data_IF_706964135549
#
_entry.id   IF_706964135549
#
_cell.length_a   1.000
_cell.length_b   1.000
_cell.length_c   1.000
_cell.angle_alpha   90.00
_cell.angle_beta   90.00
_cell.angle_gamma   90.00
#
_symmetry.space_group_name_H-M   'P 1'
#
loop_
_entity.id
_entity.type
_entity.pdbx_description
1 polymer ?
#
# COMPACT_ATOMS: atom_id res chain seq x y z
N UNK A 1 25.24 3.35 5.02
CA UNK A 1 25.01 1.78 5.75
C UNK A 1 25.82 2.11 7.25
N UNK A 2 24.60 1.59 7.84
CA UNK A 2 25.27 1.27 9.01
C UNK A 2 25.25 0.43 10.10
N UNK A 3 24.26 -0.75 9.48
CA UNK A 3 24.36 -1.62 9.50
C UNK A 3 23.70 -2.68 9.02
N UNK A 4 24.02 -4.55 8.98
CA UNK A 4 23.97 -5.28 7.45
C UNK A 4 22.17 -5.22 7.72
N UNK A 5 21.54 -5.34 6.50
CA UNK A 5 20.19 -5.96 6.16
C UNK A 5 19.86 -7.08 6.49
N UNK A 6 18.81 -7.00 7.31
CA UNK A 6 17.37 -8.12 7.11
C UNK A 6 15.85 -7.68 6.97
N UNK A 7 15.65 -9.02 6.35
CA UNK A 7 13.93 -9.11 6.15
C UNK A 7 13.58 -9.91 6.24
N UNK A 8 12.04 -10.14 5.82
CA UNK A 8 11.09 -10.99 6.22
C UNK A 8 11.30 -12.42 5.01
N UNK A 9 11.26 -13.42 5.17
CA UNK A 9 10.97 -15.02 4.60
C UNK A 9 10.09 -13.74 3.38
N UNK A 10 10.57 -14.27 1.76
CA UNK A 10 9.98 -13.44 0.83
C UNK A 10 10.54 -12.69 0.41
N UNK A 11 11.02 -11.80 1.30
CA UNK A 11 11.68 -9.90 0.71
C UNK A 11 10.82 -9.29 1.41
N UNK A 12 11.49 -7.95 1.29
CA UNK A 12 10.36 -6.37 1.70
C UNK A 12 9.92 -6.55 0.81
N UNK A 13 8.65 -5.59 1.00
CA UNK A 13 7.54 -5.28 -0.40
C UNK A 13 8.07 -4.06 -1.18
N UNK A 14 8.49 -4.24 -2.41
CA UNK A 14 8.83 -3.36 -3.17
C UNK A 14 7.77 -2.35 -4.01
N UNK A 15 7.89 -1.43 -3.53
CA UNK A 15 6.95 -0.08 -4.02
C UNK A 15 7.75 0.83 -5.23
N UNK A 16 6.62 0.71 -6.31
CA UNK A 16 7.15 1.36 -7.42
C UNK A 16 6.51 2.43 -7.21
N UNK A 17 7.22 3.82 -7.46
CA UNK A 17 6.70 5.03 -7.84
C UNK A 17 6.39 5.59 -9.46
N UNK A 18 5.20 5.97 -9.78
CA UNK A 18 4.75 6.37 -11.12
C UNK A 18 4.85 8.20 -10.86
N UNK A 19 5.19 8.68 -11.89
CA UNK A 19 5.67 9.92 -11.88
C UNK A 19 3.89 10.96 -12.13
N UNK A 20 2.97 10.15 -12.93
CA UNK A 20 1.50 11.03 -12.97
C UNK A 20 1.35 11.55 -12.09
N UNK A 21 0.52 12.63 -12.11
CA UNK A 21 -0.48 13.47 -11.27
C UNK A 21 -1.96 12.96 -10.76
N UNK A 22 -2.21 12.15 -9.51
CA UNK A 22 -3.45 11.42 -9.67
C UNK A 22 -4.31 12.81 -9.75
N UNK A 23 -3.76 14.12 -9.70
CA UNK A 23 -4.98 15.69 -9.68
C UNK A 23 -5.88 15.67 -7.93
N UNK A 24 -5.73 14.16 -7.47
CA UNK A 24 -6.18 14.58 -5.93
C UNK A 24 -5.63 15.56 -4.85
N UNK A 25 -5.02 15.85 -4.86
CA UNK A 25 -4.09 17.27 -4.34
C UNK A 25 -4.61 16.58 -2.85
N UNK A 26 -4.69 15.76 -2.02
CA UNK A 26 -4.91 15.28 -0.89
C UNK A 26 -4.21 16.16 0.39
N UNK A 27 -4.69 16.45 1.26
CA UNK A 27 -3.80 17.74 2.07
C UNK A 27 -3.04 16.70 2.93
N UNK A 28 -2.89 15.52 3.08
CA UNK A 28 -2.24 15.04 3.76
C UNK A 28 -1.18 13.43 3.04
N UNK A 29 -1.13 14.02 1.28
CA UNK A 29 -0.26 13.47 0.49
C UNK A 29 0.56 13.63 0.96
N UNK A 30 1.94 13.02 1.70
CA UNK A 30 3.54 13.65 1.46
C UNK A 30 4.12 13.22 0.29
N UNK A 31 3.67 12.16 -0.77
CA UNK A 31 4.18 11.54 -1.81
C UNK A 31 4.24 12.70 -2.79
N UNK A 32 3.45 13.88 -2.74
CA UNK A 32 3.25 14.75 -4.02
C UNK A 32 4.04 14.95 -4.88
N UNK A 33 5.19 15.45 -3.75
CA UNK A 33 6.29 16.10 -4.50
C UNK A 33 7.23 14.85 -5.41
N UNK A 34 7.01 13.53 -5.22
CA UNK A 34 7.41 12.30 -5.69
C UNK A 34 7.23 12.40 -7.15
N UNK A 35 6.26 13.09 -7.39
CA UNK A 35 5.24 12.96 -9.20
C UNK A 35 4.45 13.76 -9.29
N UNK A 36 5.25 15.23 -8.69
CA UNK A 36 4.75 16.61 -9.22
C UNK A 36 5.71 17.21 -10.34
N UNK A 37 7.14 16.09 -10.05
CA UNK A 37 8.16 16.67 -11.88
C UNK A 37 8.16 15.22 -11.67
N UNK A 38 8.30 15.14 -13.48
CA UNK A 38 8.72 13.61 -14.41
C UNK A 38 10.01 14.15 -14.71
N UNK A 39 11.01 14.87 -13.85
CA UNK A 39 12.15 15.09 -14.45
C UNK A 39 12.81 13.68 -14.52
N UNK A 40 13.62 12.98 -15.27
CA UNK A 40 14.07 11.78 -15.16
C UNK A 40 13.46 10.22 -14.86
N UNK A 41 12.35 10.54 -15.28
CA UNK A 41 11.21 9.43 -15.50
C UNK A 41 11.93 8.62 -16.12
N UNK A 42 12.28 7.38 -15.91
CA UNK A 42 12.68 6.50 -17.12
C UNK A 42 11.70 4.77 -16.92
N UNK A 43 11.19 4.51 -17.32
CA UNK A 43 10.32 3.16 -18.00
C UNK A 43 11.90 1.98 -17.43
N UNK A 44 12.74 2.50 -18.43
CA UNK A 44 13.58 1.22 -18.44
C UNK A 44 14.82 0.99 -17.01
N UNK A 45 15.25 1.90 -16.88
CA UNK A 45 15.65 2.41 -15.09
C UNK A 45 14.71 1.93 -13.89
N UNK A 46 13.37 1.88 -14.18
CA UNK A 46 12.45 1.38 -13.24
C UNK A 46 12.59 -0.48 -13.23
N UNK A 47 12.63 -0.83 -15.01
CA UNK A 47 12.53 -2.23 -15.06
C UNK A 47 13.78 -2.41 -14.74
N UNK A 48 15.07 -2.19 -14.87
CA UNK A 48 16.24 -2.90 -14.19
C UNK A 48 15.87 -2.78 -12.70
N UNK A 49 15.91 -1.95 -11.81
CA UNK A 49 15.82 -2.16 -10.81
C UNK A 49 14.51 -3.20 -10.12
N UNK A 50 13.12 -3.23 -10.90
CA UNK A 50 12.05 -4.74 -10.68
C UNK A 50 13.13 -6.10 -10.61
N UNK A 51 14.03 -6.20 -12.43
CA UNK A 51 14.28 -7.58 -12.28
C UNK A 51 15.62 -7.44 -11.06
N UNK A 52 16.41 -6.14 -11.18
CA UNK A 52 17.25 -6.48 -9.94
C UNK A 52 16.71 -6.98 -8.49
N UNK A 53 14.99 -6.55 -8.07
CA UNK A 53 14.87 -6.92 -6.71
C UNK A 53 14.04 -8.45 -6.65
N UNK A 54 13.68 -8.98 -8.31
CA UNK A 54 13.62 -10.00 -8.62
C UNK A 54 14.42 -10.82 -7.99
N UNK A 55 15.73 -10.61 -8.75
CA UNK A 55 16.86 -11.48 -8.96
C UNK A 55 17.01 -11.67 -6.92
N UNK A 56 16.85 -10.78 -6.26
CA UNK A 56 17.37 -11.36 -4.65
C UNK A 56 16.39 -11.75 -3.88
N UNK A 57 14.78 -11.08 -4.24
CA UNK A 57 13.60 -11.49 -3.53
C UNK A 57 12.69 -11.91 -4.13
N UNK A 58 12.77 -13.44 -4.97
CA UNK A 58 11.72 -13.85 -5.83
C UNK A 58 10.72 -14.03 -5.81
N UNK A 59 9.84 -13.69 -4.39
CA UNK A 59 9.01 -14.18 -4.41
C UNK A 59 8.32 -12.78 -3.41
N UNK A 60 8.59 -11.76 -3.14
CA UNK A 60 8.00 -10.86 -2.73
C UNK A 60 6.71 -9.98 -2.91
N UNK A 61 6.34 -9.11 -2.80
CA UNK A 61 4.94 -8.45 -3.18
C UNK A 61 5.39 -6.90 -3.63
N UNK A 62 4.88 -6.67 -4.78
CA UNK A 62 5.07 -5.31 -5.81
C UNK A 62 3.64 -4.71 -5.45
N UNK A 63 4.01 -3.11 -5.28
CA UNK A 63 3.35 -2.38 -5.07
C UNK A 63 3.49 -1.33 -6.55
N UNK A 64 2.57 -0.96 -7.22
CA UNK A 64 2.80 0.38 -8.01
C UNK A 64 1.97 1.39 -7.39
N UNK A 65 2.81 2.59 -6.82
CA UNK A 65 2.26 3.78 -6.87
C UNK A 65 2.90 5.15 -7.19
N UNK A 66 2.91 6.02 -6.18
CA UNK A 66 3.37 7.07 -6.02
C UNK A 66 2.18 8.19 -6.83
N UNK A 67 2.00 8.76 -8.32
CA UNK A 67 0.89 9.56 -8.45
C UNK A 67 -0.53 8.51 -8.95
N UNK A 68 -0.49 8.58 -10.16
CA UNK A 68 -2.27 7.56 -10.52
C UNK A 68 -1.33 6.88 -11.84
N UNK A 69 -1.16 5.24 -11.21
CA UNK A 69 -0.72 4.35 -12.12
C UNK A 69 -1.16 4.34 -13.22
N UNK A 70 -2.61 4.08 -13.68
CA UNK A 70 -3.52 4.37 -14.81
C UNK A 70 -3.74 5.55 -15.69
N UNK A 71 -2.83 6.20 -15.75
CA UNK A 71 -2.57 7.50 -16.31
C UNK A 71 -1.71 6.89 -17.40
N UNK A 72 -0.98 6.43 -17.47
CA UNK A 72 0.05 5.50 -18.73
C UNK A 72 0.35 3.99 -18.65
N UNK A 73 -0.75 3.60 -19.43
CA UNK A 73 -1.24 2.25 -19.19
C UNK A 73 -0.20 1.21 -20.11
N UNK A 74 0.87 1.89 -21.34
CA UNK A 74 1.56 1.51 -21.76
C UNK A 74 2.68 1.25 -20.84
N UNK A 75 3.57 2.30 -20.12
CA UNK A 75 4.61 2.13 -19.36
C UNK A 75 4.26 1.32 -18.46
N UNK A 76 3.04 1.15 -17.88
CA UNK A 76 2.55 0.23 -16.40
C UNK A 76 2.71 -0.70 -16.88
N UNK A 77 2.25 -1.19 -18.68
CA UNK A 77 2.47 -3.10 -19.29
C UNK A 77 4.10 -3.79 -19.28
N UNK A 78 4.85 -1.98 -19.48
CA UNK A 78 6.33 -2.89 -20.01
C UNK A 78 6.90 -2.81 -18.68
N UNK A 79 6.20 -2.18 -17.44
CA UNK A 79 6.98 -2.51 -15.62
C UNK A 79 6.06 -3.39 -15.31
N UNK A 80 4.80 -4.24 -15.51
CA UNK A 80 4.26 -5.02 -15.30
C UNK A 80 4.94 -6.64 -15.73
N UNK A 81 5.45 -6.50 -17.34
CA UNK A 81 6.16 -7.48 -17.57
C UNK A 81 7.13 -7.99 -17.33
N UNK A 82 8.20 -7.20 -16.99
CA UNK A 82 9.08 -7.56 -15.86
C UNK A 82 8.75 -8.17 -14.54
N UNK A 83 7.81 -8.56 -14.32
CA UNK A 83 7.45 -8.90 -12.73
C UNK A 83 7.03 -10.10 -12.54
N UNK A 84 7.70 -11.21 -12.34
CA UNK A 84 7.13 -12.69 -12.79
C UNK A 84 6.28 -13.11 -11.91
N UNK A 85 5.38 -14.08 -11.95
CA UNK A 85 4.23 -14.32 -11.29
C UNK A 85 4.26 -15.12 -9.90
N UNK A 86 5.54 -15.22 -9.79
CA UNK A 86 5.64 -15.70 -7.98
C UNK A 86 5.46 -14.60 -7.16
N UNK A 87 5.61 -13.40 -7.41
CA UNK A 87 5.22 -12.07 -7.12
C UNK A 87 3.38 -12.09 -7.18
N UNK A 88 3.19 -11.23 -5.83
CA UNK A 88 1.77 -10.62 -5.57
C UNK A 88 1.98 -8.93 -6.16
N UNK A 89 0.70 -8.62 -7.08
CA UNK A 89 0.70 -6.95 -7.44
C UNK A 89 -0.11 -6.47 -7.41
N UNK A 90 0.17 -5.79 -6.26
CA UNK A 90 -1.48 -4.52 -5.75
C UNK A 90 -1.02 -3.25 -6.68
N UNK A 91 -2.18 -2.42 -7.27
CA UNK A 91 -2.21 -1.13 -7.66
C UNK A 91 -2.89 -0.19 -6.56
N UNK A 92 -1.81 0.48 -6.40
CA UNK A 92 -2.93 2.08 -5.65
C UNK A 92 -2.92 2.83 -6.56
N UNK A 93 -4.18 3.64 -6.77
CA UNK A 93 -4.40 4.52 -7.38
C UNK A 93 -5.73 5.12 -6.62
N UNK A 94 -5.80 6.23 -7.46
CA UNK A 94 -7.24 6.88 -7.15
C UNK A 94 -8.24 6.92 -7.93
N UNK A 95 -8.36 6.06 -9.07
CA UNK A 95 -8.92 5.67 -10.26
C UNK A 95 -10.06 6.87 -10.37
N UNK A 96 -8.84 8.24 -11.34
CA UNK A 96 -9.71 9.28 -11.70
C UNK A 96 -10.68 8.87 -12.88
N UNK A 97 -11.38 10.12 -12.96
CA UNK A 97 -11.92 10.10 -13.90
C UNK A 97 -10.90 10.56 -15.14
N UNK A 98 -10.62 10.28 -16.19
CA UNK A 98 -9.11 10.71 -16.50
C UNK A 98 -9.97 10.71 -18.35
N UNK A 99 -9.00 11.86 -18.51
CA UNK A 99 -9.46 12.54 -19.81
C UNK A 99 -9.11 11.96 -21.14
N UNK A 100 -8.02 10.78 -20.89
CA UNK A 100 -7.19 9.93 -21.84
C UNK A 100 -7.09 8.51 -21.91
N UNK A 101 -8.02 7.97 -20.84
CA UNK A 101 -8.18 6.45 -21.04
C UNK A 101 -10.02 6.75 -20.94
N UNK A 102 -10.52 5.61 -21.16
CA UNK A 102 -11.92 5.39 -21.13
C UNK A 102 -11.70 3.96 -19.80
N UNK A 103 -12.77 4.23 -19.28
CA UNK A 103 -13.38 3.54 -18.11
C UNK A 103 -13.60 1.74 -19.12
N UNK A 104 -13.68 1.63 -20.18
CA UNK A 104 -13.31 0.35 -21.19
C UNK A 104 -11.99 -0.15 -21.30
N UNK A 105 -11.07 1.19 -21.52
CA UNK A 105 -9.58 0.95 -21.83
C UNK A 105 -8.97 0.43 -20.12
N UNK A 106 -9.42 0.70 -19.00
CA UNK A 106 -8.97 0.29 -17.74
C UNK A 106 -9.41 -1.13 -17.80
N UNK A 107 -10.66 -1.74 -17.85
CA UNK A 107 -11.32 -2.72 -17.83
C UNK A 107 -10.37 -3.61 -18.76
N UNK A 108 -10.54 -2.99 -20.28
CA UNK A 108 -9.49 -4.25 -20.77
C UNK A 108 -8.15 -4.37 -20.06
N UNK A 109 -7.09 -3.46 -19.65
CA UNK A 109 -6.18 -3.85 -18.99
C UNK A 109 -6.09 -4.79 -18.17
N UNK A 110 -6.85 -4.44 -16.99
CA UNK A 110 -7.28 -5.17 -15.94
C UNK A 110 -7.68 -6.40 -16.20
N UNK A 111 -8.45 -6.97 -17.39
CA UNK A 111 -8.98 -8.47 -17.46
C UNK A 111 -7.81 -9.04 -18.18
N UNK A 112 -7.01 -8.21 -19.38
CA UNK A 112 -5.72 -8.68 -19.63
C UNK A 112 -4.54 -9.27 -18.59
N UNK A 113 -4.67 -8.55 -17.63
CA UNK A 113 -3.38 -8.98 -16.36
C UNK A 113 -3.86 -9.31 -15.05
N UNK A 114 -5.59 -10.02 -15.32
CA UNK A 114 -6.01 -10.23 -14.00
C UNK A 114 -5.22 -11.76 -13.10
N UNK A 115 -4.52 -12.59 -13.74
CA UNK A 115 -3.84 -13.54 -13.46
C UNK A 115 -2.41 -13.12 -12.89
N UNK A 116 -2.82 -11.52 -12.92
CA UNK A 116 -1.06 -11.25 -12.43
C UNK A 116 -1.34 -10.27 -11.06
N UNK A 117 -2.21 -9.30 -11.81
CA UNK A 117 -2.54 -8.52 -10.28
C UNK A 117 -3.39 -9.04 -9.46
N UNK A 118 -2.62 -8.93 -7.95
CA UNK A 118 -3.95 -9.91 -6.72
C UNK A 118 -4.52 -8.80 -6.46
N UNK A 119 -4.39 -7.10 -6.43
CA UNK A 119 -5.45 -6.41 -5.40
C UNK A 119 -5.08 -5.18 -6.27
N UNK A 120 -6.19 -4.57 -6.40
CA UNK A 120 -6.50 -2.99 -7.00
C UNK A 120 -6.83 -2.38 -5.67
N UNK A 121 -6.14 -1.29 -5.04
CA UNK A 121 -6.44 -0.54 -3.70
C UNK A 121 -6.99 0.65 -4.33
N UNK A 122 -8.18 1.04 -4.56
CA UNK A 122 -8.55 2.30 -5.10
C UNK A 122 -9.39 3.03 -3.65
N UNK A 123 -8.71 4.59 -3.67
CA UNK A 123 -8.35 5.83 -2.89
C UNK A 123 -9.59 6.20 -2.68
N UNK A 124 -10.82 5.88 -1.77
CA UNK A 124 -12.24 6.82 -1.59
C UNK A 124 -12.29 7.92 -0.30
N UNK A 125 -12.09 8.69 -0.33
CA UNK A 125 -11.98 9.24 1.21
C UNK A 125 -13.34 10.00 1.25
N UNK A 126 -13.74 10.02 2.49
CA UNK A 126 -14.99 10.91 3.33
C UNK A 126 -15.09 12.25 2.75
N UNK A 127 -13.90 12.38 2.48
CA UNK A 127 -14.27 14.20 2.07
C UNK A 127 -13.56 14.14 0.85
N UNK A 128 -14.11 14.24 -0.10
CA UNK A 128 -13.76 14.43 -1.86
C UNK A 128 -13.37 15.57 -2.32
N UNK A 129 -11.45 14.95 -2.37
CA UNK A 129 -10.33 15.94 -2.98
C UNK A 129 -10.65 16.14 -4.21
N UNK A 130 -11.13 14.83 -5.11
CA UNK A 130 -11.13 14.90 -6.81
C UNK A 130 -12.27 14.56 -7.26
N UNK A 131 -12.80 14.57 -8.34
CA UNK A 131 -13.63 13.76 -8.99
C UNK A 131 -13.69 12.34 -9.02
N UNK A 132 -14.03 11.72 -8.25
CA UNK A 132 -13.89 9.84 -8.30
C UNK A 132 -14.37 9.12 -9.63
N UNK A 133 -13.85 8.39 -9.93
CA UNK A 133 -14.82 7.42 -11.01
C UNK A 133 -15.83 6.87 -10.28
N UNK A 134 -16.88 6.53 -11.28
CA UNK A 134 -18.29 6.00 -10.68
C UNK A 134 -18.17 4.47 -10.20
N UNK A 135 -18.79 4.51 -8.41
CA UNK A 135 -19.17 3.04 -7.94
C UNK A 135 -19.58 1.78 -9.01
N UNK A 136 -19.61 1.83 -10.13
CA UNK A 136 -20.54 1.00 -10.77
C UNK A 136 -19.08 0.67 -11.45
N UNK A 137 -17.90 1.60 -11.90
CA UNK A 137 -16.62 0.65 -12.04
C UNK A 137 -16.55 -0.16 -11.70
N UNK A 138 -16.22 0.48 -10.31
CA UNK A 138 -16.21 -0.70 -9.06
C UNK A 138 -16.26 -1.95 -9.08
N UNK A 139 -18.04 -2.10 -9.47
CA UNK A 139 -18.69 -3.46 -9.47
C UNK A 139 -18.07 -4.24 -11.11
N UNK A 140 -17.83 -3.86 -11.65
CA UNK A 140 -16.79 -4.21 -12.98
C UNK A 140 -15.53 -4.72 -13.15
N UNK A 141 -15.11 -4.38 -12.14
CA UNK A 141 -13.33 -4.73 -11.86
C UNK A 141 -13.37 -6.17 -12.00
N UNK A 142 -12.50 -6.66 -12.87
CA UNK A 142 -12.28 -8.18 -13.47
C UNK A 142 -11.43 -8.78 -12.23
N UNK A 143 -10.68 -7.55 -11.41
CA UNK A 143 -9.69 -7.96 -9.86
C UNK A 143 -10.44 -7.73 -9.06
N UNK A 144 -9.83 -8.35 -7.80
CA UNK A 144 -10.10 -8.20 -6.52
C UNK A 144 -9.56 -6.54 -6.33
N UNK A 145 -10.58 -6.13 -5.83
CA UNK A 145 -9.99 -4.61 -5.05
C UNK A 145 -10.65 -4.23 -3.97
N UNK A 146 -10.19 -3.39 -3.90
CA UNK A 146 -10.40 -2.70 -2.03
C UNK A 146 -10.74 -1.34 -2.41
N UNK A 147 -11.40 -0.25 -1.20
CA UNK A 147 -11.29 0.72 -0.34
C UNK A 147 -10.70 1.26 0.11
N UNK A 148 -9.54 2.24 -0.43
CA UNK A 148 -8.79 2.87 0.56
C UNK A 148 -8.96 3.95 1.70
N UNK A 149 -9.09 4.03 2.27
CA UNK A 149 -9.49 5.46 3.00
C UNK A 149 -8.64 5.98 4.25
N UNK A 150 -7.96 7.02 4.10
CA UNK A 150 -7.29 7.69 4.96
C UNK A 150 -8.73 8.63 6.28
N UNK A 151 -8.71 7.85 7.41
CA UNK A 151 -9.49 9.08 8.36
C UNK A 151 -8.65 9.97 8.89
N UNK A 152 -8.45 10.98 8.30
CA UNK A 152 -7.62 11.99 8.65
C UNK A 152 -7.92 12.91 9.85
N UNK A 153 -7.22 13.34 10.73
CA UNK A 153 -7.82 14.39 11.57
C UNK A 153 -9.52 14.18 12.33
N UNK A 154 -10.38 15.36 11.73
CA UNK A 154 -11.44 15.38 12.70
C UNK A 154 -12.37 14.71 10.95
N UNK A 155 -12.21 13.60 10.80
CA UNK A 155 -12.92 12.98 9.87
C UNK A 155 -14.31 12.96 10.24
N UNK A 156 -15.13 13.20 9.47
CA UNK A 156 -16.66 13.70 9.69
C UNK A 156 -17.55 12.02 9.41
N UNK A 157 -17.23 11.84 11.56
CA UNK A 157 -17.86 10.49 12.30
C UNK A 157 -19.23 10.22 11.80
N UNK A 158 -20.07 10.90 11.63
CA UNK A 158 -21.87 10.97 11.08
C UNK A 158 -21.91 10.39 9.74
N UNK A 159 -20.53 10.56 8.74
CA UNK A 159 -20.58 10.29 7.39
C UNK A 159 -20.46 8.48 7.62
N UNK A 160 -19.88 7.90 8.43
CA UNK A 160 -19.21 6.51 8.55
C UNK A 160 -19.96 5.40 8.02
N UNK A 161 -21.24 5.62 8.50
CA UNK A 161 -22.32 4.53 8.35
C UNK A 161 -23.17 4.88 6.74
N UNK A 162 -23.36 6.22 6.39
CA UNK A 162 -23.16 6.00 5.17
C UNK A 162 -22.34 5.79 4.02
N UNK A 163 -21.20 6.19 4.29
CA UNK A 163 -20.11 5.65 3.63
C UNK A 163 -19.63 4.37 3.57
N UNK A 164 -19.97 3.30 4.51
CA UNK A 164 -20.01 1.84 4.86
C UNK A 164 -21.27 1.46 3.75
N UNK A 165 -21.94 1.93 4.02
CA UNK A 165 -23.65 1.35 3.01
C UNK A 165 -23.52 1.94 1.61
N UNK A 166 -22.36 2.55 1.21
CA UNK A 166 -22.45 3.20 -0.23
C UNK A 166 -21.33 1.92 -0.47
N UNK A 167 -20.32 1.53 -0.25
CA UNK A 167 -19.52 0.32 -0.66
C UNK A 167 -20.35 -1.31 -0.48
N UNK A 168 -20.49 -1.11 0.95
CA UNK A 168 -21.79 -2.10 0.63
C UNK A 168 -22.44 -2.87 -0.31
N UNK A 169 -22.94 -1.95 -0.36
CA UNK A 169 -23.60 -2.45 -2.02
C UNK A 169 -23.15 -2.54 -3.16
N UNK A 170 -21.74 -3.09 -3.63
CA UNK A 170 -21.00 -3.09 -4.40
C UNK A 170 -20.28 -4.49 -4.05
N UNK A 171 -20.50 -5.75 -4.84
CA UNK A 171 -20.21 -7.13 -4.51
C UNK A 171 -18.63 -6.87 -4.45
N UNK A 172 -18.16 -7.76 -3.61
CA UNK A 172 -16.87 -7.94 -3.30
C UNK A 172 -16.08 -6.72 -2.68
N UNK A 173 -16.64 -5.58 -2.17
CA UNK A 173 -15.91 -4.56 -1.78
C UNK A 173 -15.47 -5.24 -0.55
N UNK A 174 -14.24 -4.33 -0.22
CA UNK A 174 -13.64 -4.24 1.06
C UNK A 174 -13.31 -3.05 1.61
N UNK A 175 -13.13 -2.50 2.66
CA UNK A 175 -12.63 -1.49 3.38
C UNK A 175 -11.26 -1.63 4.15
N UNK A 176 -10.45 -0.08 3.65
CA UNK A 176 -9.26 -0.65 4.84
C UNK A 176 -9.27 0.99 5.18
N UNK A 177 -9.59 1.36 6.60
CA UNK A 177 -9.40 2.62 6.64
C UNK A 177 -7.73 2.68 7.27
N UNK A 178 -6.91 3.91 7.37
CA UNK A 178 -6.21 3.94 7.62
C UNK A 178 -5.92 5.29 8.40
N UNK A 179 -5.39 5.09 9.67
CA UNK A 179 -4.53 5.77 10.19
C UNK A 179 -3.94 7.24 9.82
N UNK A 180 -3.59 7.98 10.01
CA UNK A 180 -2.49 9.07 9.81
C UNK A 180 -1.27 8.75 9.69
N UNK A 181 -0.64 7.84 9.08
CA UNK A 181 0.89 7.60 9.49
C UNK A 181 1.78 8.39 9.79
N UNK A 182 1.95 9.78 8.97
CA UNK A 182 2.70 10.91 10.12
C UNK A 182 2.09 11.52 11.48
N UNK A 183 0.98 10.87 11.92
CA UNK A 183 0.79 10.83 13.48
C UNK A 183 1.02 9.24 14.47
N UNK A 184 0.98 8.55 13.64
CA UNK A 184 1.88 7.25 14.26
C UNK A 184 3.35 6.75 14.86
N UNK A 185 3.29 6.88 16.20
CA UNK A 185 4.51 6.31 16.61
C UNK A 185 4.87 4.51 17.18
N UNK A 186 5.62 4.22 17.50
CA UNK A 186 6.04 3.26 18.21
C UNK A 186 4.75 3.13 19.51
N UNK A 187 4.34 3.86 20.47
CA UNK A 187 3.83 4.37 21.39
C UNK A 187 2.67 4.21 21.16
N UNK A 188 1.92 4.34 20.18
CA UNK A 188 0.51 4.93 19.59
C UNK A 188 0.35 3.27 18.42
N UNK A 189 1.38 2.45 18.28
CA UNK A 189 0.96 1.80 17.24
C UNK A 189 -0.55 0.64 17.44
N UNK A 190 0.22 0.21 19.02
CA UNK A 190 -1.02 -0.73 19.43
C UNK A 190 -2.37 -0.28 20.56
N UNK A 191 -1.93 1.01 20.54
CA UNK A 191 -3.00 1.73 21.77
C UNK A 191 -4.59 1.52 21.20
N UNK A 192 -5.20 1.36 22.16
CA UNK A 192 -6.40 1.04 21.93
C UNK A 192 -7.60 2.07 22.69
N UNK A 193 -7.31 2.53 23.47
CA UNK A 193 -7.55 2.79 25.35
C UNK A 193 -8.05 4.46 24.72
N UNK A 194 -7.15 5.07 23.98
CA UNK A 194 -7.65 6.70 23.36
C UNK A 194 -7.37 6.99 21.94
N UNK A 195 -7.73 5.50 21.30
CA UNK A 195 -8.24 5.58 20.00
C UNK A 195 -9.31 5.68 19.34
N UNK A 196 -9.96 7.35 19.19
CA UNK A 196 -10.83 7.47 19.01
C UNK A 196 -11.60 7.15 17.39
N UNK A 197 -10.63 6.53 16.69
CA UNK A 197 -11.29 5.82 15.11
C UNK A 197 -11.99 4.41 15.15
N UNK A 198 -10.71 3.79 16.34
CA UNK A 198 -11.02 2.37 16.71
C UNK A 198 -12.48 2.64 17.48
N UNK A 199 -12.60 3.11 18.46
CA UNK A 199 -14.33 3.24 19.09
C UNK A 199 -15.17 3.57 18.32
N UNK A 200 -14.96 4.65 17.26
CA UNK A 200 -16.11 4.85 16.65
C UNK A 200 -16.37 3.85 15.39
N UNK A 201 -15.35 3.18 15.12
CA UNK A 201 -15.43 1.58 14.20
C UNK A 201 -16.30 0.58 14.97
N UNK A 202 -15.59 0.62 15.92
CA UNK A 202 -16.24 -0.27 17.24
C UNK A 202 -17.90 -0.02 17.76
N UNK A 203 -18.66 0.74 17.26
CA UNK A 203 -19.58 1.61 17.41
C UNK A 203 -20.68 0.83 16.04
N UNK A 204 -20.01 1.04 15.16
CA UNK A 204 -20.54 0.66 14.03
C UNK A 204 -20.55 -0.24 13.28
N UNK A 205 -19.61 -1.59 13.40
CA UNK A 205 -19.20 -2.78 13.22
C UNK A 205 -18.45 -3.90 14.19
N UNK A 206 -18.95 -4.82 13.66
CA UNK A 206 -18.72 -6.26 14.94
C UNK A 206 -17.18 -6.51 14.60
N UNK A 207 -16.29 -6.10 15.63
CA UNK A 207 -15.06 -6.34 15.96
C UNK A 207 -14.25 -7.82 16.03
N UNK A 208 -13.95 -8.00 15.22
CA UNK A 208 -13.49 -9.74 14.98
C UNK A 208 -12.01 -10.08 15.29
N UNK A 209 -10.84 -9.03 15.89
CA UNK A 209 -9.87 -9.45 16.07
C UNK A 209 -8.21 -8.17 15.42
N UNK A 210 -7.08 -8.57 15.86
CA UNK A 210 -6.44 -7.77 15.44
C UNK A 210 -4.86 -8.72 15.01
N UNK A 211 -4.23 -8.36 14.20
CA UNK A 211 -3.15 -8.82 13.80
C UNK A 211 -2.19 -7.29 13.47
N UNK A 212 -0.81 -7.91 13.84
CA UNK A 212 0.41 -6.72 13.93
C UNK A 212 1.37 -7.46 13.60
N UNK A 213 2.85 -6.66 13.72
CA UNK A 213 4.23 -6.82 13.50
C UNK A 213 5.02 -6.05 14.39
N UNK A 214 6.25 -5.73 13.88
CA UNK A 214 6.92 -4.79 14.50
C UNK A 214 6.70 -3.27 14.01
N UNK A 215 5.92 -3.44 12.84
CA UNK A 215 5.69 -1.57 12.08
C UNK A 215 4.27 -1.51 11.99
N UNK A 216 3.18 -2.61 11.85
CA UNK A 216 1.99 -2.11 11.56
C UNK A 216 1.23 -3.36 12.37
N UNK A 217 -0.01 -2.78 12.50
CA UNK A 217 -1.32 -3.71 12.97
C UNK A 217 -2.64 -3.07 12.44
N UNK A 218 -3.68 -4.16 12.33
CA UNK A 218 -5.11 -4.50 11.85
C UNK A 218 -5.99 -4.62 12.65
N UNK A 219 -6.82 -3.80 13.06
CA UNK A 219 -7.80 -4.07 13.80
C UNK A 219 -9.04 -4.45 12.79
N UNK A 220 -9.47 -5.35 12.78
CA UNK A 220 -10.48 -6.01 11.80
C UNK A 220 -11.97 -6.53 12.44
N UNK A 221 -13.05 -6.08 11.45
CA UNK A 221 -14.34 -5.83 11.49
C UNK A 221 -15.16 -6.75 10.75
N UNK A 222 -16.10 -7.00 10.78
CA UNK A 222 -17.19 -6.90 9.76
C UNK A 222 -18.21 -6.33 10.07
N UNK A 223 -18.92 -5.53 8.47
CA UNK A 223 -20.33 -5.03 8.51
C UNK A 223 -20.81 -5.85 7.81
N UNK A 224 -22.00 -6.30 8.35
CA UNK A 224 -22.79 -6.87 7.76
C UNK A 224 -22.54 -8.21 6.43
N UNK A 225 -21.32 -8.41 7.06
CA UNK A 225 -20.31 -9.47 6.18
C UNK A 225 -19.58 -8.59 5.31
N UNK A 226 -19.64 -7.59 4.84
CA UNK A 226 -18.25 -6.82 4.68
C UNK A 226 -17.07 -6.83 5.27
N UNK A 227 -15.65 -7.33 5.01
CA UNK A 227 -14.66 -7.12 5.32
C UNK A 227 -14.47 -6.14 5.74
N UNK A 228 -14.17 -5.54 7.09
CA UNK A 228 -13.32 -3.69 7.28
C UNK A 228 -12.23 -4.10 7.85
N UNK A 229 -11.18 -3.14 7.61
CA UNK A 229 -9.84 -3.11 8.39
C UNK A 229 -9.53 -2.14 8.65
N UNK A 230 -8.81 -1.52 10.25
CA UNK A 230 -8.36 -0.34 10.01
C UNK A 230 -7.04 -0.14 10.76
N UNK A 231 -6.02 0.11 10.03
CA UNK A 231 -3.99 -0.20 9.85
C UNK A 231 -3.99 1.10 10.71
N UNK A 232 -2.99 1.19 11.74
CA UNK A 232 -1.46 1.91 11.53
C UNK A 232 -0.72 1.45 11.31
N UNK A 233 0.57 2.00 10.52
CA UNK A 233 1.45 1.73 10.15
C UNK A 233 2.75 2.83 10.60
N UNK A 234 3.77 2.58 10.98
CA UNK A 234 4.95 3.72 10.85
C UNK A 234 5.27 4.23 9.85
N UNK A 235 5.85 5.54 10.16
CA UNK A 235 6.06 6.28 8.97
C UNK A 235 7.31 6.36 8.11
N UNK A 236 8.04 4.52 8.73
CA UNK A 236 9.81 4.34 8.28
C UNK A 236 9.12 2.94 7.41
N UNK A 237 10.00 2.77 7.07
CA UNK A 237 10.25 1.09 6.64
C UNK A 237 11.54 0.27 6.95
N UNK A 238 12.17 0.48 7.59
CA UNK A 238 13.75 0.66 8.40
C UNK A 238 13.32 0.13 10.03
N UNK A 239 13.35 -1.11 10.63
CA UNK A 239 13.83 -1.27 12.16
C UNK A 239 14.92 -1.16 12.38
N UNK A 240 15.33 -0.65 13.06
CA UNK A 240 16.90 -1.10 13.84
C UNK A 240 16.90 -2.00 15.06
N UNK A 241 17.48 -3.21 14.86
CA UNK A 241 16.95 -4.09 16.03
C UNK A 241 18.31 -5.03 16.06
N UNK A 242 18.67 -5.39 17.92
CA UNK A 242 19.75 -6.36 17.59
C UNK A 242 19.57 -8.04 17.86
N UNK A 243 19.43 -8.54 17.35
CA UNK A 243 19.05 -9.98 17.49
C UNK A 243 19.48 -10.70 18.42
N UNK A 244 18.54 -11.47 19.39
CA UNK A 244 19.43 -11.76 20.37
C UNK A 244 20.20 -13.20 20.25
N UNK A 245 19.57 -13.63 18.82
CA UNK A 245 20.50 -14.90 18.93
C UNK A 245 22.31 -14.86 18.01
N UNK A 246 22.08 -13.68 17.34
CA UNK A 246 23.78 -13.74 16.93
C UNK A 246 24.31 -12.25 17.37
N UNK A 247 23.66 -11.39 18.19
CA UNK A 247 23.62 -10.57 18.68
C UNK A 247 24.34 -9.36 17.85
N UNK A 248 23.90 -9.63 16.66
CA UNK A 248 24.29 -8.54 15.41
C UNK A 248 23.08 -7.20 15.40
N UNK A 249 23.24 -5.84 15.22
CA UNK A 249 22.53 -5.18 14.86
C UNK A 249 21.99 -5.14 13.26
N UNK A 250 20.80 -5.31 13.26
CA UNK A 250 20.49 -5.48 11.81
C UNK A 250 20.02 -3.71 11.61
N UNK A 251 19.73 -3.75 10.21
CA UNK A 251 18.69 -2.38 9.62
C UNK A 251 17.26 -3.92 8.91
N UNK A 252 16.33 -3.75 9.33
CA UNK A 252 15.08 -4.96 9.54
C UNK A 252 14.16 -4.05 8.22
N UNK A 253 14.31 -4.38 7.07
CA UNK A 253 13.27 -3.41 5.72
C UNK A 253 12.31 -4.53 5.79
N UNK A 254 11.33 -3.47 5.82
CA UNK A 254 10.12 -4.22 5.55
C UNK A 254 9.12 -3.78 4.07
N UNK A 255 9.60 -2.03 3.47
CA UNK A 255 9.50 -1.82 2.35
C UNK A 255 10.88 -1.28 2.06
N UNK A 256 10.96 -1.70 0.44
CA UNK A 256 12.22 -1.09 -0.33
C UNK A 256 11.08 -0.11 -1.67
N UNK A 257 11.96 1.08 -1.75
CA UNK A 257 11.21 2.15 -3.17
C UNK A 257 11.48 2.33 -4.49
N UNK A 258 11.12 1.83 -5.38
CA UNK A 258 12.11 2.10 -6.54
C UNK A 258 11.14 3.21 -6.46
N UNK A 259 12.11 4.49 -7.22
CA UNK A 259 11.96 5.72 -7.34
C UNK A 259 11.48 6.15 -9.01
N UNK A 260 10.93 6.94 -9.50
CA UNK A 260 10.57 7.27 -10.74
C UNK A 260 11.67 7.27 -11.56
N UNK A 261 12.83 7.43 -11.16
CA UNK A 261 14.39 7.28 -12.11
C UNK A 261 14.84 5.85 -11.78
N UNK A 262 14.45 4.73 -11.72
CA UNK A 262 14.92 4.18 -11.52
C UNK A 262 15.88 3.81 -9.90
N UNK A 263 16.13 4.50 -8.94
CA UNK A 263 16.86 4.63 -7.60
C UNK A 263 15.72 3.80 -6.72
N UNK A 264 16.65 3.19 -5.81
CA UNK A 264 16.06 1.93 -4.81
C UNK A 264 16.73 2.73 -3.65
N UNK A 265 15.79 2.18 -2.73
CA UNK A 265 15.79 3.48 -1.51
C UNK A 265 15.15 2.23 -0.41
N UNK A 266 16.08 2.20 0.70
CA UNK A 266 14.99 1.39 1.54
C UNK A 266 14.58 2.05 2.76
N UNK A 267 14.01 3.48 2.29
CA UNK A 267 13.16 3.50 3.32
C UNK A 267 12.46 4.72 2.80
N UNK A 268 11.14 5.32 3.07
CA UNK A 268 10.20 6.80 2.77
C UNK A 268 11.57 7.82 3.35
N UNK A 269 12.14 7.85 4.14
CA UNK A 269 13.24 9.23 4.85
C UNK A 269 13.80 9.19 3.58
N UNK A 270 14.12 8.64 2.49
CA UNK A 270 14.83 9.23 1.34
C UNK A 270 16.47 8.45 1.19
N UNK A 271 16.46 7.67 2.10
CA UNK A 271 17.74 6.80 1.81
C UNK A 271 17.97 6.11 1.03
N UNK A 272 19.25 6.39 0.27
CA UNK A 272 19.08 5.14 -1.44
C UNK A 272 20.20 4.21 -0.54
N UNK A 273 19.81 2.69 -1.27
CA UNK A 273 19.80 1.73 -0.78
C UNK A 273 21.30 1.14 -1.41
N UNK A 274 22.00 0.92 -0.62
CA UNK A 274 23.04 -0.35 -1.14
C UNK A 274 22.88 -1.80 -1.26
N UNK A 275 22.05 -1.53 -2.70
CA UNK A 275 22.00 -3.07 -3.46
C UNK A 275 22.84 -3.97 -3.34
N UNK A 276 23.97 -4.07 -3.27
CA UNK A 276 24.77 -5.49 -3.04
C UNK A 276 24.82 -5.83 -1.96
N UNK A 277 24.56 -5.18 -0.83
CA UNK A 277 24.62 -5.31 0.44
C UNK A 277 23.29 -5.78 0.77
N UNK A 278 22.53 -5.92 0.29
CA UNK A 278 20.85 -5.97 0.10
C UNK A 278 20.68 -7.61 -0.90
N UNK A 279 22.12 -7.53 -1.24
CA UNK A 279 21.93 -9.29 -2.20
C UNK A 279 22.81 -10.10 -1.24
N UNK A 280 22.80 -9.86 0.26
CA UNK A 280 23.75 -10.88 1.27
C UNK A 280 22.26 -10.28 2.55
N UNK A 281 21.01 -10.15 1.79
CA UNK A 281 20.49 -10.01 3.25
C UNK A 281 20.32 -11.17 4.19
N UNK A 282 19.53 -10.68 5.56
CA UNK A 282 19.43 -12.38 6.34
C UNK A 282 18.17 -12.61 6.32
N UNK A 283 17.23 -13.82 6.24
CA UNK A 283 16.26 -13.57 5.86
C UNK A 283 15.72 -13.77 7.60
N UNK A 284 14.46 -13.27 7.89
CA UNK A 284 13.97 -14.46 9.29
C UNK A 284 11.84 -14.43 9.27
N UNK A 285 12.06 -15.25 9.46
CA UNK A 285 10.49 -15.57 9.69
C UNK A 285 9.32 -14.69 9.84
N UNK A 286 8.51 -14.28 8.45
CA UNK A 286 7.69 -12.81 8.34
C UNK A 286 6.89 -13.18 10.40
N UNK A 287 6.81 -11.60 10.82
CA UNK A 287 6.23 -11.92 12.43
C UNK A 287 5.18 -11.04 12.66
N UNK A 288 4.06 -10.79 11.16
CA UNK A 288 3.03 -10.14 11.12
C UNK A 288 2.16 -11.96 11.61
N UNK A 289 1.39 -11.51 12.58
CA UNK A 289 0.71 -12.28 13.05
C UNK A 289 -0.53 -11.88 13.83
N UNK A 290 -1.82 -12.84 13.92
CA UNK A 290 -2.57 -12.63 14.85
C UNK A 290 -2.37 -12.57 16.14
N UNK A 291 -2.99 -11.19 16.54
CA UNK A 291 -2.45 -10.96 18.46
C UNK A 291 -3.86 -11.57 18.68
N UNK A 292 -5.16 -11.10 18.53
CA UNK A 292 -6.41 -11.38 18.73
C UNK A 292 -7.00 -11.71 17.59
N UNK A 293 -7.79 -12.97 17.84
CA UNK A 293 -9.36 -13.62 16.86
C UNK A 293 -10.41 -13.60 17.79
N UNK A 294 -11.50 -13.23 17.40
CA UNK A 294 -13.00 -12.97 18.05
C UNK A 294 -13.40 -14.02 16.74
N UNK A 295 -14.20 -15.41 17.51
CA UNK A 295 -15.12 -16.22 16.93
C UNK A 295 -16.71 -15.58 16.41
#
# INVERSE_FOLDING_TARGET
MKHPYKTREGGATVTIFVPYDCKNHCPFCINKEEYADMTGFSVEKICDSIRRMDAITPRCDFVFTGGEPFADLESLQVMLDEIPTTHKIYINTTLPVSEYQSEEDILTFLEKNKEKITCVNVSRHMQHYVVESNDDLLARLPVPFRVNCVLYKNYPVKDLVPYLERFHKIPGASIQFRFDYTATTPENLYEEEHDKILHDLKEVARYTGLDGCRMRCGFHFDYKGMELTYHKTLPYSTIVETDPKDGVTYDILYDILIKQNGDIHSDWTGVLMDVDAYEKVVFEPYDLKWLERIA
#
